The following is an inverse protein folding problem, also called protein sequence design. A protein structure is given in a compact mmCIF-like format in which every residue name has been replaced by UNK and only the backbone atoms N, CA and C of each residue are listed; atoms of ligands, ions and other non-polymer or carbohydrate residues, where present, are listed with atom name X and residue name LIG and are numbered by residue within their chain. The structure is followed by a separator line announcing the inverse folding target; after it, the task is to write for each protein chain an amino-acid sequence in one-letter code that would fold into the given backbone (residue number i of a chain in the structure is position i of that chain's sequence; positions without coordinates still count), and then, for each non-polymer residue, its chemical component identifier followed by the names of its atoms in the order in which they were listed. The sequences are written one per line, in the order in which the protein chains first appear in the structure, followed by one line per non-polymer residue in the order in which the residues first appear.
data_IF_082058965412
#
_entry.id   IF_082058965412
#
_cell.length_a   1.000
_cell.length_b   1.000
_cell.length_c   1.000
_cell.angle_alpha   90.00
_cell.angle_beta   90.00
_cell.angle_gamma   90.00
#
_symmetry.space_group_name_H-M   'P 1'
#
loop_
_entity.id
_entity.type
_entity.pdbx_description
1 polymer ?
#
# COMPACT_ATOMS: atom_id res chain seq x y z
N UNK A 1 -10.54 -13.90 21.41
CA UNK A 1 -11.56 -14.89 21.04
C UNK A 1 -10.73 -15.69 19.73
N UNK A 2 -10.03 -16.35 19.34
CA UNK A 2 -9.28 -17.25 18.38
C UNK A 2 -10.44 -17.70 17.79
N UNK A 3 -10.76 -17.70 16.13
CA UNK A 3 -11.43 -18.21 15.30
C UNK A 3 -11.19 -19.43 14.87
N UNK A 4 -11.78 -20.20 15.20
CA UNK A 4 -11.46 -21.79 15.28
C UNK A 4 -12.33 -22.97 13.47
N UNK A 5 -11.50 -22.79 13.07
CA UNK A 5 -12.35 -23.43 11.26
C UNK A 5 -12.69 -24.55 11.33
N UNK A 6 -13.63 -24.80 11.20
CA UNK A 6 -13.86 -26.08 10.98
C UNK A 6 -13.91 -26.80 9.47
N UNK A 7 -13.31 -28.62 9.83
CA UNK A 7 -12.77 -29.09 8.35
C UNK A 7 -13.86 -29.50 7.84
N UNK A 8 -14.24 -29.86 6.59
CA UNK A 8 -15.51 -31.25 5.69
C UNK A 8 -15.58 -32.05 6.60
N UNK A 9 -14.69 -33.01 7.18
CA UNK A 9 -14.75 -33.64 7.69
C UNK A 9 -15.77 -34.31 8.68
N UNK A 10 -15.28 -32.81 9.80
CA UNK A 10 -15.83 -32.78 11.14
C UNK A 10 -17.33 -31.96 11.03
N UNK A 11 -17.67 -31.24 9.64
CA UNK A 11 -19.16 -30.93 9.76
C UNK A 11 -19.77 -31.88 8.86
N UNK A 12 -19.38 -32.52 8.00
CA UNK A 12 -20.18 -33.87 7.40
C UNK A 12 -20.51 -34.58 8.51
N UNK A 13 -19.60 -35.06 9.20
CA UNK A 13 -19.78 -36.50 10.53
C UNK A 13 -20.69 -35.34 11.48
N UNK A 14 -20.57 -34.23 11.74
CA UNK A 14 -21.60 -33.53 12.44
C UNK A 14 -23.18 -33.70 12.28
N UNK A 15 -23.41 -33.19 10.78
CA UNK A 15 -24.75 -33.13 10.17
C UNK A 15 -25.40 -34.53 9.84
N UNK A 16 -24.20 -35.39 9.78
CA UNK A 16 -24.72 -37.42 9.68
C UNK A 16 -25.01 -37.51 10.82
N UNK A 17 -24.44 -37.27 12.05
CA UNK A 17 -24.92 -37.59 13.32
C UNK A 17 -25.88 -37.34 13.79
N UNK A 18 -25.87 -36.08 13.44
CA UNK A 18 -27.77 -35.22 14.02
C UNK A 18 -28.80 -35.71 12.78
N UNK A 19 -28.81 -35.96 11.65
CA UNK A 19 -29.63 -36.66 10.65
C UNK A 19 -29.82 -38.34 10.86
N UNK A 20 -29.18 -38.90 11.62
CA UNK A 20 -28.75 -40.18 11.30
C UNK A 20 -28.81 -41.00 12.88
N UNK A 21 -28.71 -40.26 13.97
CA UNK A 21 -28.19 -40.79 15.27
C UNK A 21 -29.66 -40.03 15.57
N UNK A 22 -30.26 -39.14 15.48
CA UNK A 22 -31.58 -38.49 16.00
C UNK A 22 -30.78 -37.82 17.53
N UNK A 23 -30.13 -36.86 17.02
CA UNK A 23 -28.90 -36.16 17.84
C UNK A 23 -29.87 -34.87 18.13
N UNK A 24 -30.86 -34.94 19.02
CA UNK A 24 -31.71 -34.05 19.31
C UNK A 24 -31.11 -33.09 20.44
N UNK A 25 -31.22 -31.31 20.37
CA UNK A 25 -30.90 -30.48 21.39
C UNK A 25 -31.78 -30.24 21.75
N UNK A 26 -32.64 -30.95 22.84
CA UNK A 26 -33.58 -29.96 23.94
C UNK A 26 -33.31 -28.81 24.76
N UNK A 27 -34.26 -27.66 25.00
CA UNK A 27 -34.23 -26.94 25.86
C UNK A 27 -34.84 -26.92 27.14
N UNK A 28 -34.40 -27.21 28.24
CA UNK A 28 -35.55 -26.69 29.21
C UNK A 28 -35.38 -26.03 30.02
N UNK A 29 -36.21 -25.37 30.85
CA UNK A 29 -36.13 -24.62 31.92
C UNK A 29 -35.77 -25.78 33.07
N UNK A 30 -34.75 -24.99 34.00
CA UNK A 30 -34.48 -25.78 35.30
C UNK A 30 -35.21 -24.97 36.50
N UNK A 31 -36.15 -25.91 37.22
CA UNK A 31 -36.48 -25.62 38.67
C UNK A 31 -35.80 -25.92 39.28
N UNK A 32 -35.96 -25.58 40.57
CA UNK A 32 -35.29 -26.51 41.80
C UNK A 32 -36.19 -27.31 42.42
N UNK A 33 -37.09 -27.11 42.41
CA UNK A 33 -38.31 -28.23 43.09
C UNK A 33 -38.92 -29.30 41.96
N UNK A 34 -37.87 -29.51 40.28
CA UNK A 34 -37.71 -30.94 39.39
C UNK A 34 -36.50 -31.32 39.58
N UNK A 35 -36.61 -32.38 40.26
CA UNK A 35 -35.13 -33.17 39.57
C UNK A 35 -35.51 -33.84 38.15
N UNK A 36 -36.48 -33.85 37.70
CA UNK A 36 -36.63 -34.92 36.43
C UNK A 36 -37.38 -34.39 35.52
N UNK A 37 -36.55 -34.29 34.20
CA UNK A 37 -37.00 -34.16 32.92
C UNK A 37 -37.36 -34.84 32.01
N UNK A 38 -38.12 -35.06 31.45
CA UNK A 38 -38.71 -35.69 30.68
C UNK A 38 -38.63 -35.36 29.18
N UNK A 39 -37.63 -36.37 28.25
CA UNK A 39 -36.81 -35.83 27.15
C UNK A 39 -38.08 -36.00 25.99
N UNK A 40 -38.53 -35.10 24.99
CA UNK A 40 -39.81 -35.45 24.19
C UNK A 40 -39.50 -36.38 22.97
N UNK A 41 -37.99 -37.15 22.56
CA UNK A 41 -38.02 -38.11 22.01
C UNK A 41 -37.50 -39.29 22.63
N UNK A 42 -38.55 -40.22 22.76
CA UNK A 42 -38.38 -41.70 23.10
C UNK A 42 -38.33 -42.77 22.13
N UNK A 43 -37.75 -43.93 22.56
CA UNK A 43 -37.23 -44.28 23.91
C UNK A 43 -36.20 -43.48 23.56
N UNK A 44 -35.27 -43.12 24.66
CA UNK A 44 -33.53 -42.82 24.30
C UNK A 44 -32.99 -43.44 25.09
N UNK A 45 -32.40 -43.27 24.08
CA UNK A 45 -30.73 -44.71 24.19
C UNK A 45 -29.56 -44.08 25.12
N UNK A 46 -29.10 -42.73 24.88
CA UNK A 46 -27.89 -42.30 25.73
C UNK A 46 -28.02 -40.65 25.25
N UNK A 47 -27.38 -40.12 26.37
CA UNK A 47 -26.96 -38.81 26.67
C UNK A 47 -25.67 -38.15 26.09
N UNK A 48 -25.67 -37.66 25.36
CA UNK A 48 -24.38 -37.14 24.47
C UNK A 48 -23.48 -35.98 25.04
N UNK A 49 -24.57 -35.17 25.88
CA UNK A 49 -23.85 -33.66 26.61
C UNK A 49 -25.53 -33.26 27.10
N UNK A 50 -24.83 -32.70 27.95
CA UNK A 50 -25.51 -31.60 28.54
C UNK A 50 -25.14 -30.63 29.19
N UNK A 51 -25.76 -29.31 28.78
CA UNK A 51 -25.19 -28.05 29.00
C UNK A 51 -25.88 -26.69 29.19
N UNK A 52 -25.64 -25.91 30.63
CA UNK A 52 -26.42 -24.82 30.68
C UNK A 52 -25.39 -23.77 31.70
N UNK A 53 -26.21 -22.71 32.40
CA UNK A 53 -25.86 -21.96 33.37
C UNK A 53 -25.20 -22.15 34.21
N UNK A 54 -24.21 -22.59 35.29
CA UNK A 54 -24.55 -22.38 36.61
C UNK A 54 -23.20 -21.06 37.10
N UNK A 55 -23.72 -21.00 38.09
CA UNK A 55 -23.11 -19.25 38.31
C UNK A 55 -22.92 -18.20 37.47
N UNK A 56 -23.83 -18.35 36.70
CA UNK A 56 -23.53 -17.08 35.56
C UNK A 56 -22.75 -17.58 34.36
N UNK A 57 -22.37 -18.57 34.87
CA UNK A 57 -21.48 -18.91 33.36
C UNK A 57 -21.77 -20.52 32.65
N UNK A 58 -21.40 -20.72 31.65
CA UNK A 58 -21.62 -21.66 30.51
C UNK A 58 -20.54 -23.21 31.43
N UNK A 59 -21.92 -24.11 31.60
CA UNK A 59 -20.81 -25.16 32.53
C UNK A 59 -21.69 -26.50 31.76
N UNK A 60 -20.55 -27.82 31.47
CA UNK A 60 -20.80 -28.63 30.74
C UNK A 60 -21.20 -29.74 31.64
N UNK A 61 -22.04 -30.28 32.09
CA UNK A 61 -22.65 -31.19 33.18
C UNK A 61 -21.85 -32.95 32.79
N UNK A 62 -21.82 -33.68 33.88
CA UNK A 62 -21.48 -34.85 34.16
C UNK A 62 -22.17 -36.03 34.51
N UNK A 63 -22.34 -36.93 33.43
CA UNK A 63 -23.36 -37.80 33.32
C UNK A 63 -22.49 -38.96 34.52
N UNK A 64 -23.30 -39.17 35.67
CA UNK A 64 -23.13 -40.09 36.69
C UNK A 64 -22.43 -39.42 37.91
N UNK A 65 -22.40 -38.25 38.03
CA UNK A 65 -21.93 -36.99 38.84
C UNK A 65 -23.09 -36.13 39.14
N UNK A 66 -23.20 -35.31 37.95
CA UNK A 66 -24.46 -34.32 38.10
C UNK A 66 -25.68 -34.47 37.64
N UNK A 67 -26.16 -35.94 36.32
CA UNK A 67 -27.07 -36.25 36.21
C UNK A 67 -26.88 -37.28 35.92
N UNK A 68 -27.95 -38.15 36.07
CA UNK A 68 -28.43 -39.66 35.09
C UNK A 68 -29.18 -40.07 33.99
N UNK A 69 -29.57 -40.61 33.52
CA UNK A 69 -30.39 -41.21 32.48
C UNK A 69 -31.46 -41.99 33.26
N UNK A 70 -32.39 -42.04 33.37
CA UNK A 70 -33.50 -42.65 33.72
C UNK A 70 -34.49 -42.68 33.12
N UNK A 71 -34.71 -43.88 32.71
CA UNK A 71 -36.10 -44.29 31.19
C UNK A 71 -35.44 -43.11 30.40
N UNK A 72 -36.65 -42.18 29.82
CA UNK A 72 -36.64 -41.30 28.80
C UNK A 72 -36.56 -39.62 29.00
N UNK A 73 -35.70 -39.79 30.63
CA UNK A 73 -35.70 -39.10 31.56
C UNK A 73 -34.61 -38.29 32.11
N UNK A 74 -34.11 -37.18 31.75
CA UNK A 74 -32.94 -36.74 33.09
C UNK A 74 -33.01 -36.79 34.71
N UNK A 75 -32.23 -37.04 35.25
CA UNK A 75 -32.42 -37.30 36.51
C UNK A 75 -31.58 -36.52 36.85
N UNK A 76 -31.51 -34.84 37.43
CA UNK A 76 -30.37 -34.56 38.21
C UNK A 76 -29.89 -35.46 39.63
N UNK A 77 -28.60 -35.34 40.24
CA UNK A 77 -28.54 -35.93 41.23
C UNK A 77 -28.18 -35.17 42.45
N UNK A 78 -29.00 -35.08 43.76
CA UNK A 78 -28.70 -34.47 44.93
C UNK A 78 -27.73 -33.56 44.63
N UNK A 79 -26.45 -34.85 45.29
CA UNK A 79 -25.13 -33.90 44.80
C UNK A 79 -24.48 -33.21 43.97
N UNK A 80 -25.14 -33.39 42.80
CA UNK A 80 -24.42 -33.42 41.76
C UNK A 80 -24.22 -31.07 41.31
N UNK A 81 -23.54 -30.65 40.63
CA UNK A 81 -24.02 -29.45 39.99
C UNK A 81 -25.25 -29.45 38.99
N UNK A 82 -25.56 -28.52 39.32
CA UNK A 82 -27.27 -28.26 38.67
C UNK A 82 -27.09 -26.56 38.23
N UNK A 83 -27.76 -26.24 37.26
CA UNK A 83 -28.04 -25.45 36.35
C UNK A 83 -28.49 -24.39 37.37
N UNK A 84 -28.14 -22.71 37.10
CA UNK A 84 -28.82 -21.89 37.70
C UNK A 84 -30.89 -21.77 37.87
N UNK A 85 -31.48 -21.69 38.75
CA UNK A 85 -32.32 -21.93 38.70
C UNK A 85 -33.43 -20.81 37.82
N UNK A 86 -34.63 -20.91 37.27
CA UNK A 86 -34.96 -20.52 36.02
C UNK A 86 -34.33 -20.53 34.93
N UNK A 87 -32.85 -20.87 34.27
CA UNK A 87 -32.30 -20.62 33.39
C UNK A 87 -32.25 -21.62 32.65
N UNK A 88 -32.26 -21.56 31.13
CA UNK A 88 -32.45 -23.01 30.26
C UNK A 88 -31.05 -23.71 30.28
N UNK A 89 -31.47 -25.15 30.31
CA UNK A 89 -29.84 -26.19 29.78
C UNK A 89 -31.07 -26.64 28.68
N UNK A 90 -29.64 -27.07 27.93
CA UNK A 90 -29.85 -28.12 26.69
C UNK A 90 -28.91 -29.38 27.50
N UNK A 91 -30.19 -30.50 26.76
CA UNK A 91 -29.86 -31.55 26.74
C UNK A 91 -29.67 -32.00 25.23
N UNK A 92 -28.24 -32.97 24.74
CA UNK A 92 -27.71 -33.60 23.33
C UNK A 92 -28.44 -34.89 23.87
N UNK A 93 -29.35 -35.71 23.31
CA UNK A 93 -29.08 -37.29 23.39
C UNK A 93 -29.70 -37.64 22.40
N UNK A 94 -29.37 -39.14 22.04
CA UNK A 94 -30.01 -40.04 21.01
C UNK A 94 -30.92 -40.73 21.55
N UNK A 95 -31.69 -41.18 20.28
CA UNK A 95 -33.63 -41.33 20.39
C UNK A 95 -33.65 -42.50 19.79
N UNK A 96 -33.96 -43.63 20.18
CA UNK A 96 -34.24 -45.08 19.55
C UNK A 96 -35.16 -45.28 17.56
N UNK A 97 -35.41 -44.00 17.94
CA UNK A 97 -36.44 -43.97 16.43
C UNK A 97 -35.74 -43.99 15.90
N UNK A 98 -36.05 -44.59 14.46
CA UNK A 98 -35.14 -44.79 13.24
C UNK A 98 -35.39 -43.15 12.73
N UNK A 99 -34.12 -42.60 12.83
CA UNK A 99 -34.25 -41.57 11.54
C UNK A 99 -34.67 -42.21 10.32
N UNK A 100 -35.73 -42.13 9.51
CA UNK A 100 -36.00 -42.84 8.14
C UNK A 100 -35.04 -42.30 7.21
N UNK A 101 -34.10 -42.06 7.57
CA UNK A 101 -32.69 -41.67 6.56
C UNK A 101 -31.75 -42.52 7.28
N UNK A 102 -31.53 -43.45 6.45
CA UNK A 102 -30.34 -44.35 7.02
C UNK A 102 -29.23 -44.85 6.02
N UNK A 103 -29.96 -43.63 5.02
CA UNK A 103 -28.54 -44.51 3.69
C UNK A 103 -27.52 -42.96 4.15
N UNK A 104 -26.67 -43.70 4.76
CA UNK A 104 -25.28 -42.52 4.95
C UNK A 104 -24.30 -43.20 4.32
N UNK A 105 -24.06 -44.01 3.33
CA UNK A 105 -22.73 -44.42 2.92
C UNK A 105 -22.16 -43.85 1.58
N UNK A 106 -21.29 -43.37 1.86
CA UNK A 106 -20.70 -43.47 -0.17
C UNK A 106 -21.49 -43.82 -1.12
N UNK A 107 -21.72 -42.91 -1.75
CA UNK A 107 -22.42 -43.04 -2.75
C UNK A 107 -24.22 -42.81 -2.76
N UNK A 108 -24.56 -42.91 -1.30
CA UNK A 108 -26.01 -42.38 -1.20
C UNK A 108 -26.34 -41.26 -1.75
N UNK A 109 -27.99 -40.86 -1.98
CA UNK A 109 -28.91 -39.52 -2.02
C UNK A 109 -28.24 -38.49 -0.64
N UNK A 110 -28.21 -39.11 0.71
CA UNK A 110 -28.18 -38.52 1.69
C UNK A 110 -27.14 -37.80 2.33
N UNK A 111 -26.05 -38.89 1.78
CA UNK A 111 -24.78 -38.73 1.57
C UNK A 111 -24.25 -37.69 0.79
N UNK A 112 -24.73 -37.93 -0.54
CA UNK A 112 -24.24 -36.24 -1.56
C UNK A 112 -24.36 -35.58 -1.04
N UNK A 113 -25.99 -35.09 -1.12
CA UNK A 113 -26.19 -34.14 -0.57
C UNK A 113 -25.78 -33.58 0.99
N UNK A 114 -25.04 -34.29 1.90
CA UNK A 114 -24.80 -33.85 2.58
C UNK A 114 -23.19 -33.15 2.63
N UNK A 115 -22.55 -34.12 1.92
CA UNK A 115 -21.13 -33.97 1.07
C UNK A 115 -21.19 -32.68 0.73
N UNK A 116 -22.15 -32.20 -0.08
CA UNK A 116 -22.28 -31.09 -1.29
C UNK A 116 -22.47 -29.98 -0.24
N UNK A 117 -22.99 -30.02 1.10
CA UNK A 117 -23.38 -29.09 1.66
C UNK A 117 -22.43 -28.54 2.64
N UNK A 118 -21.61 -29.65 3.05
CA UNK A 118 -20.52 -29.88 3.78
C UNK A 118 -19.22 -29.22 3.25
N UNK A 119 -19.18 -28.98 2.03
CA UNK A 119 -17.82 -28.52 1.02
C UNK A 119 -18.47 -27.06 1.07
N UNK A 120 -19.63 -26.57 1.04
CA UNK A 120 -19.55 -25.31 0.61
C UNK A 120 -19.97 -24.50 2.09
N UNK A 121 -19.88 -25.30 3.33
CA UNK A 121 -19.63 -24.54 4.77
C UNK A 121 -18.56 -24.97 4.67
N UNK A 122 -17.54 -25.44 4.44
CA UNK A 122 -15.81 -25.34 4.79
C UNK A 122 -15.81 -24.56 4.09
N UNK A 123 -16.01 -23.74 2.67
CA UNK A 123 -15.65 -22.89 2.04
C UNK A 123 -16.10 -21.35 2.68
N UNK A 124 -17.38 -21.36 3.06
CA UNK A 124 -17.91 -20.40 4.09
C UNK A 124 -16.26 -19.76 5.01
N UNK A 125 -15.94 -20.91 5.81
CA UNK A 125 -15.44 -21.14 6.83
C UNK A 125 -13.97 -20.77 6.53
N UNK A 126 -13.99 -21.09 5.44
CA UNK A 126 -12.11 -20.39 4.29
C UNK A 126 -12.40 -19.13 4.53
N UNK A 127 -13.45 -18.24 3.86
CA UNK A 127 -13.76 -16.93 3.56
C UNK A 127 -13.58 -16.54 4.96
N UNK A 128 -14.29 -16.66 5.85
CA UNK A 128 -14.40 -15.74 7.25
C UNK A 128 -13.13 -16.16 7.55
N UNK A 129 -12.11 -17.27 7.84
CA UNK A 129 -10.89 -17.08 8.25
C UNK A 129 -9.87 -16.43 7.62
N UNK A 130 -10.18 -15.81 6.49
CA UNK A 130 -9.07 -14.77 5.32
C UNK A 130 -9.54 -13.68 5.97
N UNK A 131 -11.28 -13.11 6.43
CA UNK A 131 -11.68 -11.89 6.63
C UNK A 131 -10.77 -11.47 8.01
N UNK A 132 -10.89 -12.59 8.94
CA UNK A 132 -10.23 -12.79 10.40
C UNK A 132 -8.41 -12.28 10.26
N UNK A 133 -7.65 -13.11 9.51
CA UNK A 133 -6.70 -13.18 9.34
C UNK A 133 -6.42 -11.49 9.01
N UNK A 134 -6.97 -11.11 7.72
CA UNK A 134 -7.03 -9.66 7.20
C UNK A 134 -6.98 -8.70 8.29
N UNK A 135 -7.68 -8.63 9.72
CA UNK A 135 -7.61 -7.81 10.69
C UNK A 135 -6.15 -7.28 11.38
N UNK A 136 -4.82 -8.71 10.81
CA UNK A 136 -4.01 -8.48 11.75
C UNK A 136 -2.98 -7.78 10.73
N UNK A 137 -2.08 -6.71 11.46
CA UNK A 137 -1.16 -6.41 10.83
C UNK A 137 0.02 -7.26 9.82
N UNK A 138 0.21 -8.53 11.03
CA UNK A 138 1.10 -9.73 10.52
C UNK A 138 0.84 -10.32 9.26
N UNK A 139 -0.68 -10.73 9.50
CA UNK A 139 -0.99 -11.35 8.02
C UNK A 139 -1.70 -10.89 7.37
N UNK A 140 -2.40 -9.36 6.61
CA UNK A 140 -3.02 -9.04 6.36
C UNK A 140 -2.19 -8.24 5.07
N UNK A 141 -2.75 -8.18 3.72
CA UNK A 141 -1.77 -8.17 2.83
C UNK A 141 -2.97 -7.37 1.51
N UNK A 142 -2.36 -6.87 0.66
CA UNK A 142 -2.80 -6.51 -0.46
C UNK A 142 -3.64 -5.08 0.16
N UNK A 143 -4.61 -5.03 -0.06
CA UNK A 143 -5.47 -3.65 0.21
C UNK A 143 -5.89 -3.81 1.68
N UNK A 144 -6.25 -5.20 2.41
CA UNK A 144 -6.42 -4.87 3.60
C UNK A 144 -5.35 -4.60 4.64
N UNK A 145 -3.79 -5.08 3.74
CA UNK A 145 -2.82 -4.19 4.51
C UNK A 145 -3.15 -3.09 4.42
N UNK A 146 -3.06 -2.14 3.68
CA UNK A 146 -2.98 -0.91 3.46
C UNK A 146 -4.70 0.02 4.08
N UNK A 147 -5.12 -1.18 4.65
CA UNK A 147 -6.38 -0.30 5.26
C UNK A 147 -6.04 -0.42 6.62
N UNK A 148 -5.21 -1.65 7.55
CA UNK A 148 -4.96 -1.50 8.61
C UNK A 148 -3.77 -0.61 9.18
N UNK A 149 -2.84 -0.57 7.91
CA UNK A 149 -1.69 0.67 8.44
C UNK A 149 -2.18 1.80 7.81
N UNK A 150 -3.16 2.11 7.42
CA UNK A 150 -4.33 3.82 7.70
C UNK A 150 -4.67 4.33 8.69
N UNK A 151 -4.93 2.91 9.93
CA UNK A 151 -4.99 3.52 10.94
C UNK A 151 -4.42 4.01 11.76
N UNK A 152 -3.15 3.70 11.75
CA UNK A 152 -2.13 4.50 12.46
C UNK A 152 -1.48 5.83 11.52
N UNK A 153 -1.99 6.29 10.52
CA UNK A 153 -1.31 7.31 10.00
C UNK A 153 -0.60 6.94 8.63
N UNK A 154 -0.48 5.85 8.19
CA UNK A 154 0.77 5.48 7.26
C UNK A 154 -0.11 5.34 5.64
N UNK A 155 0.46 6.03 4.87
CA UNK A 155 0.20 5.63 3.56
C UNK A 155 1.62 4.84 3.05
N UNK A 156 0.66 3.75 1.67
CA UNK A 156 1.92 3.71 1.17
C UNK A 156 2.42 4.61 0.07
N UNK A 157 3.28 4.82 0.19
CA UNK A 157 4.03 5.45 -1.39
C UNK A 157 3.84 4.77 -2.92
N UNK A 158 3.07 5.81 -3.19
CA UNK A 158 2.53 5.57 -4.82
C UNK A 158 3.62 5.62 -5.61
N UNK A 159 3.85 4.60 -7.25
CA UNK A 159 4.77 4.69 -7.83
C UNK A 159 5.16 6.06 -8.62
N UNK A 160 5.66 6.44 -8.53
CA UNK A 160 6.79 7.64 -8.73
C UNK A 160 7.55 7.39 -9.89
N UNK A 161 6.75 8.51 -11.12
CA UNK A 161 7.95 8.33 -12.28
C UNK A 161 9.62 8.61 -12.27
N UNK A 162 10.39 7.81 -13.26
CA UNK A 162 11.96 7.78 -13.04
C UNK A 162 12.23 9.20 -13.68
N UNK A 163 13.16 9.72 -12.40
CA UNK A 163 13.47 11.04 -12.93
C UNK A 163 15.08 11.30 -12.49
N UNK A 164 15.81 11.94 -13.24
CA UNK A 164 17.18 12.23 -13.52
C UNK A 164 17.73 13.33 -13.96
N UNK A 165 19.08 13.67 -13.90
CA UNK A 165 20.06 14.97 -14.61
C UNK A 165 20.24 14.51 -15.79
N UNK A 166 20.28 15.29 -17.05
CA UNK A 166 21.09 14.72 -18.12
C UNK A 166 22.00 16.18 -18.42
N UNK A 167 22.65 16.05 -19.27
CA UNK A 167 23.88 17.07 -19.35
C UNK A 167 23.77 16.83 -21.18
N UNK A 168 23.71 17.77 -21.69
CA UNK A 168 23.44 18.15 -23.11
C UNK A 168 25.08 18.33 -23.50
N UNK A 169 25.74 17.86 -24.56
CA UNK A 169 26.94 18.39 -25.26
C UNK A 169 26.55 18.07 -26.86
N UNK A 170 27.65 19.20 -27.58
CA UNK A 170 26.98 19.78 -28.73
C UNK A 170 28.74 18.83 -29.62
N UNK A 171 29.16 18.30 -30.48
CA UNK A 171 30.42 18.23 -30.97
C UNK A 171 30.74 19.40 -31.91
N UNK A 172 29.98 20.22 -32.45
CA UNK A 172 30.46 21.40 -33.10
C UNK A 172 30.15 22.63 -32.48
N UNK A 173 30.76 23.91 -32.64
CA UNK A 173 30.70 25.06 -32.53
C UNK A 173 29.52 25.58 -32.50
N UNK A 174 29.06 26.55 -31.21
CA UNK A 174 27.56 27.35 -31.42
C UNK A 174 27.71 28.30 -32.69
N UNK A 175 26.17 28.65 -33.12
CA UNK A 175 26.35 29.47 -33.66
C UNK A 175 27.19 30.88 -33.52
N UNK A 176 27.28 32.06 -34.38
CA UNK A 176 28.17 32.37 -34.15
C UNK A 176 26.91 34.12 -34.28
N UNK A 177 26.96 34.76 -33.04
CA UNK A 177 26.49 36.18 -32.71
C UNK A 177 27.58 37.44 -33.21
N UNK A 178 27.43 37.87 -34.06
CA UNK A 178 28.39 39.81 -34.14
C UNK A 178 27.47 40.84 -33.45
N UNK A 179 27.70 40.92 -32.17
CA UNK A 179 27.36 42.67 -31.51
C UNK A 179 28.16 43.69 -32.05
N UNK A 180 27.44 44.67 -32.80
CA UNK A 180 28.17 45.82 -33.40
C UNK A 180 27.71 46.91 -32.56
N UNK A 181 29.00 47.83 -31.97
CA UNK A 181 28.73 49.20 -31.51
C UNK A 181 27.94 48.89 -29.95
N UNK A 182 28.14 47.80 -28.62
CA UNK A 182 27.80 47.83 -27.84
C UNK A 182 28.33 49.11 -27.03
N UNK A 183 26.93 49.66 -26.33
CA UNK A 183 27.70 51.11 -25.50
C UNK A 183 27.77 50.44 -23.51
N UNK A 184 29.38 51.19 -23.55
CA UNK A 184 29.18 51.09 -22.20
C UNK A 184 29.82 52.83 -21.61
N UNK A 185 29.16 52.66 -20.48
CA UNK A 185 29.72 54.21 -19.94
C UNK A 185 30.86 54.00 -19.22
N UNK A 186 32.44 54.26 -19.45
CA UNK A 186 32.99 54.70 -18.95
C UNK A 186 32.36 55.29 -17.38
N UNK A 187 32.74 54.71 -15.75
CA UNK A 187 32.65 54.94 -14.31
C UNK A 187 33.94 54.84 -13.95
N UNK A 188 34.82 54.51 -14.34
CA UNK A 188 36.08 54.28 -13.72
C UNK A 188 36.24 52.69 -12.84
N UNK A 189 35.36 51.41 -13.10
CA UNK A 189 35.42 50.55 -12.95
C UNK A 189 36.82 49.53 -14.10
N UNK A 190 37.13 48.98 -13.21
CA UNK A 190 38.01 48.08 -14.18
C UNK A 190 37.37 46.70 -15.22
N UNK A 191 36.35 46.36 -15.04
CA UNK A 191 35.64 45.58 -15.55
C UNK A 191 34.34 45.87 -16.12
N UNK A 192 33.81 45.52 -17.26
CA UNK A 192 32.73 45.74 -18.13
C UNK A 192 32.25 44.36 -18.43
N UNK A 193 31.16 44.02 -17.87
CA UNK A 193 30.46 42.98 -18.45
C UNK A 193 29.43 43.28 -20.08
N UNK A 194 29.69 42.39 -21.07
CA UNK A 194 29.17 42.29 -22.31
C UNK A 194 27.91 41.72 -22.13
N UNK A 195 26.78 41.82 -23.21
CA UNK A 195 25.34 41.74 -22.42
C UNK A 195 25.12 40.55 -23.17
N UNK A 196 26.18 39.82 -24.15
CA UNK A 196 26.04 38.75 -24.89
C UNK A 196 27.31 38.07 -24.28
N UNK A 197 26.64 36.87 -23.85
CA UNK A 197 27.83 35.63 -24.01
C UNK A 197 27.50 34.13 -24.02
N UNK A 198 28.42 33.70 -24.31
CA UNK A 198 29.99 33.33 -24.03
C UNK A 198 30.68 34.18 -25.04
N UNK A 199 31.47 34.69 -24.87
CA UNK A 199 32.15 35.49 -25.83
C UNK A 199 33.20 34.81 -26.44
N UNK A 200 33.14 34.95 -28.03
CA UNK A 200 34.46 34.16 -29.09
C UNK A 200 35.74 34.84 -29.11
N UNK A 201 34.85 36.25 -29.10
CA UNK A 201 36.24 37.23 -29.90
C UNK A 201 35.82 38.86 -29.59
N UNK A 202 36.25 39.91 -29.36
CA UNK A 202 36.69 41.30 -29.34
C UNK A 202 36.92 41.59 -30.88
N UNK A 203 36.58 42.31 -31.61
CA UNK A 203 37.29 42.77 -32.55
C UNK A 203 37.66 43.93 -32.79
N UNK A 204 36.84 44.58 -31.75
CA UNK A 204 37.27 46.52 -32.09
C UNK A 204 36.26 46.65 -30.57
N UNK A 205 37.38 48.13 -29.90
CA UNK A 205 36.87 48.84 -29.04
C UNK A 205 37.22 50.33 -29.17
N UNK A 206 36.52 51.10 -29.27
CA UNK A 206 36.47 52.94 -29.71
C UNK A 206 35.81 53.17 -28.57
N UNK A 207 36.77 54.45 -27.96
CA UNK A 207 35.76 55.82 -27.06
C UNK A 207 36.98 56.78 -27.26
N UNK A 208 36.66 57.81 -26.00
CA UNK A 208 37.09 59.23 -26.40
C UNK A 208 38.36 58.53 -25.31
N UNK A 209 39.47 59.13 -25.52
CA UNK A 209 40.45 59.25 -24.65
C UNK A 209 41.31 60.67 -24.91
N UNK A 210 41.49 61.30 -23.77
CA UNK A 210 42.54 62.09 -23.64
C UNK A 210 41.19 63.70 -24.87
N UNK A 211 40.29 63.24 -25.27
CA UNK A 211 39.22 64.42 -25.58
C UNK A 211 39.25 63.79 -27.19
N UNK A 212 40.22 63.25 -28.06
CA UNK A 212 39.65 62.53 -29.10
C UNK A 212 39.31 60.79 -29.11
N UNK A 213 38.75 60.79 -30.32
CA UNK A 213 38.54 58.84 -30.85
C UNK A 213 39.96 58.14 -30.60
N UNK A 214 39.73 57.53 -29.83
CA UNK A 214 40.24 56.16 -29.66
C UNK A 214 40.69 54.74 -30.03
N UNK A 215 40.84 53.77 -30.41
CA UNK A 215 40.79 52.40 -30.99
C UNK A 215 41.37 51.96 -30.18
N UNK A 216 41.17 51.32 -28.89
CA UNK A 216 42.26 50.37 -27.98
C UNK A 216 42.86 49.26 -28.22
N UNK A 217 43.61 49.25 -27.65
CA UNK A 217 44.22 47.54 -27.83
C UNK A 217 44.42 46.63 -27.50
N UNK A 218 43.58 45.52 -27.40
CA UNK A 218 44.14 44.33 -26.81
C UNK A 218 45.45 43.53 -26.28
N UNK A 219 45.81 43.30 -25.03
CA UNK A 219 47.15 42.93 -24.77
C UNK A 219 47.82 44.85 -23.74
N UNK A 220 47.09 45.65 -24.12
CA UNK A 220 47.86 46.92 -23.96
C UNK A 220 47.25 47.84 -23.07
N UNK A 221 45.93 47.83 -23.54
CA UNK A 221 44.77 48.86 -22.95
C UNK A 221 43.93 47.84 -22.37
N UNK A 222 42.92 47.12 -23.11
CA UNK A 222 42.20 46.01 -22.29
C UNK A 222 42.70 44.71 -22.58
N UNK A 223 42.44 43.94 -21.66
CA UNK A 223 41.96 42.06 -21.40
C UNK A 223 40.57 42.00 -21.61
N UNK A 224 40.57 41.01 -21.94
CA UNK A 224 39.22 40.21 -22.37
C UNK A 224 39.20 38.91 -21.50
N UNK A 225 38.04 39.10 -20.70
CA UNK A 225 37.64 38.71 -19.55
C UNK A 225 36.67 37.50 -19.70
N UNK A 226 35.93 36.59 -18.59
CA UNK A 226 35.39 35.25 -19.15
C UNK A 226 33.80 36.23 -19.37
N UNK A 227 33.59 36.99 -18.46
CA UNK A 227 32.11 37.94 -19.01
C UNK A 227 32.29 39.37 -19.88
N UNK A 228 33.15 39.87 -19.90
CA UNK A 228 33.61 41.12 -20.73
C UNK A 228 34.99 41.96 -21.02
N UNK A 229 35.39 42.90 -20.96
CA UNK A 229 36.40 43.49 -21.25
C UNK A 229 37.15 44.32 -19.52
N UNK A 230 38.04 43.93 -19.41
CA UNK A 230 39.33 44.50 -17.88
C UNK A 230 40.18 45.66 -18.91
N UNK A 231 39.94 47.02 -18.21
CA UNK A 231 41.21 48.10 -18.66
C UNK A 231 42.27 47.42 -18.12
N UNK A 232 43.54 47.84 -18.68
CA UNK A 232 44.46 47.50 -17.78
C UNK A 232 45.37 48.72 -17.29
N UNK A 233 45.63 48.37 -15.65
CA UNK A 233 46.18 49.88 -15.37
C UNK A 233 47.58 50.78 -15.70
N UNK A 234 48.27 49.80 -17.12
CA UNK A 234 49.39 50.70 -17.26
C UNK A 234 48.33 51.30 -19.00
N UNK A 235 47.27 51.15 -19.29
CA UNK A 235 47.11 50.84 -20.78
C UNK A 235 46.24 52.73 -20.55
N UNK A 236 45.73 53.10 -22.03
CA UNK A 236 44.90 54.24 -22.24
C UNK A 236 43.65 53.39 -21.79
N UNK A 237 42.83 54.35 -21.41
CA UNK A 237 41.50 54.55 -20.80
C UNK A 237 40.37 55.23 -21.26
N UNK A 238 39.15 54.69 -21.35
CA UNK A 238 38.09 56.25 -21.85
C UNK A 238 38.23 56.94 -20.93
N UNK A 239 37.72 58.56 -21.63
CA UNK A 239 37.64 59.30 -20.76
C UNK A 239 36.40 59.34 -19.31
N UNK A 240 36.67 59.45 -18.03
CA UNK A 240 35.73 59.49 -17.38
C UNK A 240 34.16 60.27 -17.80
N UNK A 241 32.98 59.23 -17.69
CA UNK A 241 32.01 60.48 -17.83
C UNK A 241 31.35 59.83 -19.51
N UNK A 242 32.43 58.86 -20.34
CA UNK A 242 32.03 58.85 -21.74
C UNK A 242 31.77 58.01 -21.84
N UNK A 243 31.37 57.60 -23.35
CA UNK A 243 31.05 56.06 -23.83
C UNK A 243 31.80 55.36 -24.95
N UNK A 244 32.15 54.43 -24.34
CA UNK A 244 32.93 53.66 -25.55
C UNK A 244 31.98 52.23 -26.24
N UNK A 245 32.74 51.77 -27.04
CA UNK A 245 32.19 50.99 -27.75
C UNK A 245 32.61 49.84 -28.36
N UNK A 246 31.83 48.75 -27.84
CA UNK A 246 32.68 47.06 -28.28
C UNK A 246 32.05 46.27 -29.33
N UNK A 247 32.96 46.27 -30.50
CA UNK A 247 32.54 45.45 -31.55
C UNK A 247 33.05 43.91 -30.44
N UNK A 248 32.00 42.76 -31.17
CA UNK A 248 32.28 41.70 -30.47
C UNK A 248 31.96 40.40 -31.42
N UNK A 249 32.18 38.99 -31.25
CA UNK A 249 31.69 38.02 -31.67
C UNK A 249 31.63 37.31 -29.93
N UNK A 250 29.86 37.02 -29.94
CA UNK A 250 29.88 35.71 -29.15
C UNK A 250 28.73 34.37 -29.71
N UNK A 251 29.03 33.05 -28.92
CA UNK A 251 27.97 32.23 -29.35
C UNK A 251 26.77 32.61 -28.86
N UNK A 252 25.90 31.91 -29.69
CA UNK A 252 24.14 31.73 -29.31
C UNK A 252 24.48 30.87 -27.58
N UNK A 253 23.54 31.35 -26.99
CA UNK A 253 23.64 30.53 -25.94
C UNK A 253 22.41 29.25 -25.62
N UNK A 254 23.28 28.10 -25.42
CA UNK A 254 22.17 27.12 -25.66
C UNK A 254 20.86 27.64 -24.55
N UNK A 255 19.80 26.91 -25.27
CA UNK A 255 18.47 26.87 -24.56
C UNK A 255 17.56 25.32 -25.08
N UNK A 256 17.83 24.43 -23.99
CA UNK A 256 16.88 23.46 -23.85
C UNK A 256 15.23 23.69 -23.42
N UNK A 257 14.76 23.89 -24.50
CA UNK A 257 12.75 24.30 -24.00
C UNK A 257 12.62 22.78 -22.80
N UNK A 258 11.77 22.62 -22.03
CA UNK A 258 10.58 21.42 -21.83
C UNK A 258 10.18 20.84 -23.02
N UNK A 259 9.62 19.85 -22.39
CA UNK A 259 9.33 18.94 -23.43
C UNK A 259 9.90 17.98 -24.52
N UNK A 260 11.01 18.31 -24.60
CA UNK A 260 12.47 17.43 -25.17
C UNK A 260 13.00 16.36 -24.83
N UNK A 261 11.94 15.00 -25.96
CA UNK A 261 12.22 13.85 -25.35
C UNK A 261 13.80 13.11 -25.96
N UNK A 262 14.40 12.50 -24.61
CA UNK A 262 15.91 11.85 -24.53
C UNK A 262 15.43 10.36 -24.42
N UNK A 263 16.21 9.65 -25.48
CA UNK A 263 16.22 8.37 -25.53
C UNK A 263 17.13 7.79 -24.75
N UNK A 264 17.38 6.77 -23.46
CA UNK A 264 18.28 5.90 -23.32
C UNK A 264 18.91 5.09 -24.48
N UNK A 265 20.18 4.98 -24.82
CA UNK A 265 20.78 3.68 -25.96
C UNK A 265 20.45 2.69 -25.47
N UNK A 266 19.92 1.23 -25.70
CA UNK A 266 19.73 0.07 -25.60
C UNK A 266 20.00 -1.05 -27.29
N UNK A 267 20.86 -1.74 -26.95
CA UNK A 267 20.98 -3.14 -28.04
C UNK A 267 19.65 -3.51 -28.13
N UNK A 268 18.49 -3.45 -27.40
CA UNK A 268 17.35 -3.91 -27.24
C UNK A 268 16.07 -3.43 -27.29
N UNK A 269 15.49 -3.15 -28.15
CA UNK A 269 14.53 -1.87 -28.51
C UNK A 269 13.65 -1.80 -27.37
N UNK A 270 13.04 -2.72 -26.49
CA UNK A 270 12.76 -2.67 -25.53
C UNK A 270 12.59 -2.78 -24.63
N UNK A 271 13.73 -2.20 -24.42
CA UNK A 271 14.63 -1.86 -23.29
C UNK A 271 14.95 -0.05 -23.40
N UNK A 272 14.98 0.22 -24.46
CA UNK A 272 14.88 2.06 -24.76
C UNK A 272 14.14 2.47 -23.91
N UNK A 273 13.84 3.62 -22.85
CA UNK A 273 13.53 4.36 -22.05
C UNK A 273 13.60 5.76 -22.51
N UNK A 274 12.33 6.19 -22.48
CA UNK A 274 11.99 7.62 -23.52
C UNK A 274 12.02 8.52 -21.60
N UNK A 275 12.51 9.89 -21.62
CA UNK A 275 12.49 10.81 -20.81
C UNK A 275 11.95 12.26 -21.50
N UNK A 276 11.37 12.68 -20.51
CA UNK A 276 11.06 14.44 -21.37
C UNK A 276 11.74 15.13 -20.35
N UNK A 277 11.98 16.18 -21.12
CA UNK A 277 12.49 17.45 -20.00
C UNK A 277 11.54 18.40 -19.66
N UNK A 278 11.78 18.36 -18.35
CA UNK A 278 10.79 19.08 -17.50
C UNK A 278 10.48 20.86 -17.24
N UNK A 279 12.21 21.35 -17.12
CA UNK A 279 12.52 22.51 -17.17
C UNK A 279 12.79 22.94 -18.26
N UNK A 280 12.80 24.11 -18.80
CA UNK A 280 13.77 25.20 -19.61
C UNK A 280 14.84 25.49 -18.87
N UNK A 281 16.06 25.57 -19.40
CA UNK A 281 17.24 25.50 -19.19
C UNK A 281 18.44 26.03 -20.20
#
# INVERSE_FOLDING_TARGET
MTFVKKSYEEIRDAILAQITKGIVNEGHIYDVDRTKYRLENAPVKSIVKVEGIMNGARHIFREGVDYKLTGDMLEWLPNGDKPDNKTLFYVNYIFGAPSGITDINPGSVTRTIVEAISREIEFLYEQLNRVYLAGFIDTASGSALDLVVSLLGISRKPPEHAAGKVTFGRSTDPPEIQVSREAHLYDGKTVYELNTLPIKSVNKVEGLSSGSLHVFQRGKDYAVVERGIEWLIEGRKPDYNTMFYVDYTAYERIKIPAGIKVSTYSPNPREAKVFVTTEER
#
